data_IF_114826993813
#
_entry.id   IF_114826993813
#
_cell.length_a   1.000
_cell.length_b   1.000
_cell.length_c   1.000
_cell.angle_alpha   90.00
_cell.angle_beta   90.00
_cell.angle_gamma   90.00
#
_symmetry.space_group_name_H-M   'P 1'
#
loop_
_entity.id
_entity.type
_entity.pdbx_description
1 polymer ?
#
# COMPACT_ATOMS: atom_id res chain seq x y z
N UNK A 1 -19.24 -7.62 0.84
CA UNK A 1 -18.14 -7.88 1.49
C UNK A 1 -17.74 -6.48 2.25
N UNK A 2 -17.57 -7.03 2.88
CA UNK A 2 -16.87 -5.65 4.00
C UNK A 2 -15.52 -5.32 4.09
N UNK A 3 -15.24 -4.23 3.07
CA UNK A 3 -13.53 -3.56 2.77
C UNK A 3 -13.37 -2.46 3.63
N UNK A 4 -12.15 -2.28 4.02
CA UNK A 4 -11.10 -0.63 4.05
C UNK A 4 -10.48 -0.50 2.65
N UNK A 5 -10.74 0.74 2.97
CA UNK A 5 -9.49 1.66 2.21
C UNK A 5 -9.05 2.62 3.02
N UNK A 6 -7.36 3.14 2.20
CA UNK A 6 -7.06 4.27 2.77
C UNK A 6 -7.75 5.37 1.46
N UNK A 7 -8.09 6.77 2.38
CA UNK A 7 -8.23 7.64 2.07
C UNK A 7 -7.85 8.70 2.16
N UNK A 8 -7.79 9.50 0.96
CA UNK A 8 -7.15 11.55 1.52
C UNK A 8 -8.21 12.36 1.51
N UNK A 9 -7.72 13.24 2.10
CA UNK A 9 -8.58 14.27 2.49
C UNK A 9 -8.51 15.37 1.65
N UNK A 10 -9.27 16.40 1.81
CA UNK A 10 -9.06 17.56 0.99
C UNK A 10 -8.09 18.32 1.10
N UNK A 11 -7.34 18.04 2.18
CA UNK A 11 -5.78 18.52 2.34
C UNK A 11 -4.64 17.69 1.89
N UNK A 12 -5.11 16.31 1.40
CA UNK A 12 -4.02 15.90 1.44
C UNK A 12 -3.55 14.65 1.94
N UNK A 13 -4.51 14.67 3.46
CA UNK A 13 -4.04 13.86 4.40
C UNK A 13 -4.31 12.25 4.29
N UNK A 14 -3.51 11.28 4.67
CA UNK A 14 -3.77 10.11 4.00
C UNK A 14 -4.78 9.75 5.98
N UNK A 15 -5.46 9.02 5.39
CA UNK A 15 -6.65 8.31 7.14
C UNK A 15 -6.35 6.22 6.56
N UNK A 16 -5.04 6.07 7.10
CA UNK A 16 -5.47 4.41 7.05
C UNK A 16 -6.59 4.20 8.36
N UNK A 17 -6.95 3.13 7.67
CA UNK A 17 -7.64 2.42 8.82
C UNK A 17 -7.31 1.43 10.11
N UNK A 18 -7.89 1.13 10.77
CA UNK A 18 -7.62 0.37 12.03
C UNK A 18 -6.85 -1.30 11.89
N UNK A 19 -8.24 -1.60 11.07
CA UNK A 19 -8.21 -2.61 10.68
C UNK A 19 -7.89 -3.15 9.00
N UNK A 20 -6.20 -3.31 9.35
CA UNK A 20 -5.75 -3.78 7.84
C UNK A 20 -6.18 -5.08 7.24
N UNK A 21 -6.35 -6.18 7.68
CA UNK A 21 -7.01 -7.16 7.47
C UNK A 21 -8.09 -7.05 6.58
N UNK A 22 -9.09 -6.44 6.40
CA UNK A 22 -10.09 -5.96 5.32
C UNK A 22 -9.57 -4.59 4.60
N UNK A 23 -8.48 -4.25 4.54
CA UNK A 23 -7.90 -3.47 3.42
C UNK A 23 -7.99 -4.22 2.05
N UNK A 24 -8.84 -4.12 1.05
CA UNK A 24 -8.56 -4.02 0.09
C UNK A 24 -9.15 -3.12 -1.05
N UNK A 25 -8.41 -2.55 -1.90
CA UNK A 25 -8.01 -1.34 -2.79
C UNK A 25 -7.88 -1.43 -4.31
N UNK A 26 -9.00 -0.92 -4.85
CA UNK A 26 -9.09 -1.13 -6.43
C UNK A 26 -7.95 -0.11 -6.98
N UNK A 27 -7.49 -0.57 -8.59
CA UNK A 27 -6.98 0.14 -9.18
C UNK A 27 -7.04 1.53 -9.26
N UNK A 28 -8.38 2.06 -9.56
CA UNK A 28 -8.72 3.18 -9.24
C UNK A 28 -8.41 4.53 -7.93
N UNK A 29 -8.70 3.23 -6.70
CA UNK A 29 -7.97 3.64 -5.68
C UNK A 29 -6.90 4.00 -5.52
N UNK A 30 -6.03 3.24 -5.73
CA UNK A 30 -4.30 3.59 -5.34
C UNK A 30 -4.15 4.42 -6.45
N UNK A 31 -4.46 4.42 -7.73
CA UNK A 31 -4.35 5.60 -8.52
C UNK A 31 -4.35 7.00 -8.28
N UNK A 32 -5.58 7.37 -7.30
CA UNK A 32 -6.10 8.28 -6.49
C UNK A 32 -4.94 8.74 -5.55
N UNK A 33 -4.99 7.50 -4.43
CA UNK A 33 -4.42 7.80 -3.49
C UNK A 33 -2.73 7.80 -3.28
N UNK A 34 -2.34 7.21 -4.67
CA UNK A 34 -0.48 7.56 -5.11
C UNK A 34 -0.40 8.17 -6.26
N UNK A 35 -1.11 8.75 -6.53
CA UNK A 35 -1.57 10.07 -7.64
C UNK A 35 -0.03 9.20 -9.00
N UNK A 36 -0.83 8.14 -9.29
CA UNK A 36 0.34 8.05 -10.63
C UNK A 36 -0.69 7.82 -11.52
N UNK A 37 -0.08 7.12 -12.99
CA UNK A 37 -0.82 6.76 -13.92
C UNK A 37 -1.21 4.84 -13.70
N UNK A 38 -2.26 4.51 -14.57
CA UNK A 38 -2.89 3.26 -14.57
C UNK A 38 -2.12 2.58 -15.30
N UNK A 39 -1.17 2.93 -16.48
CA UNK A 39 0.23 2.42 -16.82
C UNK A 39 1.13 2.09 -16.01
N UNK A 40 1.78 2.97 -14.92
CA UNK A 40 2.43 3.05 -14.40
C UNK A 40 2.48 1.89 -12.82
N UNK A 41 1.30 1.95 -12.86
CA UNK A 41 0.49 1.14 -11.38
C UNK A 41 0.91 -0.09 -12.02
N UNK A 42 0.25 -0.18 -13.61
CA UNK A 42 0.12 -1.94 -13.54
C UNK A 42 1.44 -2.67 -14.06
N UNK A 43 2.27 -1.60 -14.36
CA UNK A 43 3.64 -2.38 -14.66
C UNK A 43 4.58 -2.40 -13.33
N UNK A 44 4.44 -1.46 -11.77
CA UNK A 44 4.77 -2.03 -10.84
C UNK A 44 4.12 -3.44 -10.18
N UNK A 45 2.71 -3.82 -10.60
CA UNK A 45 2.40 -4.46 -9.89
C UNK A 45 2.82 -5.82 -10.79
N UNK A 46 3.14 -6.04 -12.48
CA UNK A 46 3.24 -7.23 -12.81
C UNK A 46 4.88 -7.11 -12.48
N UNK A 47 5.88 -6.27 -12.04
CA UNK A 47 7.39 -6.29 -11.54
C UNK A 47 7.11 -6.99 -9.60
N UNK A 48 5.91 -6.57 -9.21
CA UNK A 48 6.40 -7.35 -8.06
C UNK A 48 5.77 -8.68 -7.55
N UNK A 49 5.36 -8.97 -8.92
CA UNK A 49 4.34 -10.63 -9.12
C UNK A 49 5.68 -11.40 -9.22
N UNK A 50 6.03 -10.76 -10.77
CA UNK A 50 7.60 -11.15 -11.22
C UNK A 50 8.65 -11.76 -10.20
N UNK A 51 8.92 -10.42 -9.29
CA UNK A 51 9.74 -11.14 -8.27
C UNK A 51 9.65 -12.32 -6.99
N UNK A 52 7.96 -12.76 -7.17
CA UNK A 52 8.17 -13.72 -6.31
C UNK A 52 7.49 -13.80 -4.98
N UNK A 53 8.05 -12.50 -4.40
CA UNK A 53 7.86 -12.78 -2.59
C UNK A 53 6.18 -12.59 -2.61
N UNK A 54 5.05 -12.23 -3.53
CA UNK A 54 3.65 -12.02 -3.25
C UNK A 54 3.20 -12.87 -4.08
N UNK A 55 2.16 -13.64 -3.42
CA UNK A 55 1.20 -14.76 -4.46
C UNK A 55 0.11 -14.01 -4.41
N UNK A 56 0.00 -13.43 -5.85
CA UNK A 56 -1.73 -13.44 -6.44
C UNK A 56 -2.57 -13.93 -5.47
N UNK A 57 -2.92 -15.27 -4.78
CA UNK A 57 -3.81 -15.56 -4.45
C UNK A 57 -4.00 -15.09 -3.00
N UNK A 58 -3.51 -14.54 -2.44
CA UNK A 58 -3.36 -13.83 -0.94
C UNK A 58 -3.51 -12.59 -1.52
N UNK A 59 -3.23 -11.85 -2.56
CA UNK A 59 -2.99 -10.38 -1.98
C UNK A 59 -3.77 -9.85 -3.22
N UNK A 60 -4.77 -10.38 -3.68
CA UNK A 60 -5.54 -10.16 -5.02
C UNK A 60 -6.82 -10.86 -4.89
N UNK A 61 -7.66 -10.39 -4.95
CA UNK A 61 -9.00 -10.53 -5.38
C UNK A 61 -10.32 -9.87 -6.39
N UNK A 62 -11.42 -10.46 -6.76
CA UNK A 62 -12.38 -9.93 -7.35
C UNK A 62 -13.33 -9.74 -7.31
N UNK A 63 -13.98 -8.31 -6.99
CA UNK A 63 -14.97 -8.14 -6.56
C UNK A 63 -16.61 -7.98 -7.39
N UNK A 64 -17.28 -8.25 -6.87
CA UNK A 64 -18.36 -8.24 -8.24
C UNK A 64 -19.29 -6.27 -8.33
N UNK A 65 -19.39 -5.99 -9.05
CA UNK A 65 -19.70 -4.73 -8.74
C UNK A 65 -21.56 -4.50 -9.26
N UNK A 66 -21.44 -5.31 -10.33
CA UNK A 66 -22.87 -5.64 -11.00
C UNK A 66 -23.02 -6.36 -11.87
N UNK A 67 -24.22 -6.81 -12.70
CA UNK A 67 -24.41 -8.02 -13.38
C UNK A 67 -22.82 -7.46 -14.46
N UNK A 68 -22.59 -8.62 -14.55
CA UNK A 68 -21.00 -8.93 -15.75
C UNK A 68 -20.01 -8.04 -15.34
N UNK A 69 -19.98 -6.85 -14.35
CA UNK A 69 -19.06 -5.53 -14.16
C UNK A 69 -18.07 -6.41 -12.94
N UNK A 70 -16.84 -6.62 -13.02
CA UNK A 70 -16.14 -6.63 -11.86
C UNK A 70 -14.94 -6.08 -11.82
N UNK A 71 -14.38 -5.80 -10.43
CA UNK A 71 -13.14 -4.89 -10.04
C UNK A 71 -12.55 -6.00 -9.73
N UNK A 72 -10.88 -5.46 -9.98
CA UNK A 72 -9.81 -6.15 -9.15
C UNK A 72 -9.24 -5.65 -8.09
N UNK A 73 -9.25 -5.84 -6.73
CA UNK A 73 -8.68 -5.58 -5.30
C UNK A 73 -7.46 -6.28 -4.92
N UNK A 74 -6.77 -5.29 -4.59
CA UNK A 74 -5.37 -5.21 -3.94
C UNK A 74 -5.22 -5.24 -2.55
N UNK A 75 -4.78 -6.27 -2.19
CA UNK A 75 -4.76 -6.25 -0.38
C UNK A 75 -3.36 -5.48 0.20
N UNK A 76 -3.88 -5.15 1.32
CA UNK A 76 -2.26 -4.38 2.12
C UNK A 76 -0.99 -4.53 2.21
N UNK A 77 -0.71 -6.27 1.65
CA UNK A 77 1.04 -6.35 1.28
C UNK A 77 1.38 -5.80 -0.10
N UNK A 78 0.17 -6.03 -0.97
CA UNK A 78 0.44 -5.32 -2.37
C UNK A 78 0.54 -4.00 -2.54
N UNK A 79 -0.33 -3.21 -1.60
CA UNK A 79 -0.53 -1.57 -1.85
C UNK A 79 1.15 -1.06 -0.76
N UNK A 80 1.24 -1.62 0.49
CA UNK A 80 2.87 -1.42 0.48
C UNK A 80 3.61 -1.77 -0.33
N UNK A 81 3.69 -2.75 -1.15
CA UNK A 81 5.16 -3.07 -1.39
C UNK A 81 4.84 -2.28 -2.75
N UNK A 82 4.11 -1.92 -3.48
CA UNK A 82 3.50 -0.96 -4.72
C UNK A 82 3.91 0.74 -4.17
N UNK A 83 3.83 1.02 -3.24
CA UNK A 83 4.07 2.42 -2.22
C UNK A 83 5.84 2.33 -2.31
N UNK A 84 6.29 1.39 -1.87
CA UNK A 84 7.73 1.46 -1.53
C UNK A 84 8.54 1.30 -3.46
N UNK A 85 7.84 0.88 -4.00
CA UNK A 85 8.59 1.30 -5.86
C UNK A 85 8.23 2.39 -6.07
N UNK A 86 7.54 3.04 -5.49
CA UNK A 86 6.99 4.29 -6.32
C UNK A 86 7.73 5.54 -5.76
N UNK A 87 7.97 6.63 -6.74
CA UNK A 87 8.46 8.27 -6.09
C UNK A 87 7.34 8.81 -6.09
N UNK A 88 6.23 8.61 -6.05
CA UNK A 88 5.08 10.18 -6.58
C UNK A 88 5.43 10.15 -5.26
N UNK A 89 4.59 11.81 -4.83
CA UNK A 89 4.24 12.35 -3.76
C UNK A 89 3.22 11.29 -3.12
N UNK A 90 2.10 10.69 -3.78
CA UNK A 90 0.87 9.96 -3.12
C UNK A 90 2.15 8.82 -2.13
N UNK A 91 2.66 8.29 -3.14
CA UNK A 91 3.74 6.75 -2.27
C UNK A 91 4.59 7.26 -1.24
N UNK A 92 5.15 8.93 -1.62
CA UNK A 92 5.80 8.87 -0.14
C UNK A 92 5.32 8.98 1.29
N UNK A 93 4.05 10.40 0.79
CA UNK A 93 3.18 10.22 2.15
C UNK A 93 2.31 8.69 2.34
N UNK A 94 2.13 7.63 1.92
CA UNK A 94 1.94 6.33 1.99
C UNK A 94 3.02 5.87 3.02
N UNK A 95 3.83 5.78 2.34
CA UNK A 95 5.42 5.00 3.90
C UNK A 95 5.50 6.07 4.65
N UNK A 96 5.47 7.39 4.72
CA UNK A 96 5.58 8.10 6.05
C UNK A 96 4.81 7.82 6.75
N UNK A 97 3.77 7.77 6.41
CA UNK A 97 2.54 7.08 7.70
C UNK A 97 2.71 5.58 7.74
N UNK A 98 2.79 4.98 7.18
CA UNK A 98 2.75 3.52 7.55
C UNK A 98 4.63 3.29 8.50
N UNK A 99 5.20 4.32 8.22
CA UNK A 99 6.63 4.52 9.15
C UNK A 99 5.75 5.28 10.78
N UNK A 100 5.31 5.91 10.48
CA UNK A 100 4.70 7.28 11.59
C UNK A 100 3.81 5.89 12.98
N UNK A 101 2.90 4.92 11.77
CA UNK A 101 2.19 4.39 12.47
C UNK A 101 2.90 2.68 13.37
N UNK A 102 4.23 2.74 12.50
CA UNK A 102 4.91 1.48 13.12
C UNK A 102 5.77 2.13 14.50
N UNK A 103 5.90 3.51 14.35
CA UNK A 103 6.73 3.97 15.58
C UNK A 103 5.78 5.01 16.52
N UNK A 104 4.84 4.61 16.47
CA UNK A 104 3.40 5.54 17.27
C UNK A 104 4.30 5.16 18.96
N UNK A 105 4.75 5.01 19.34
CA UNK A 105 5.56 5.01 20.51
C UNK A 105 6.89 4.93 21.12
N UNK A 106 7.59 5.71 21.65
CA UNK A 106 8.84 6.75 21.50
C UNK A 106 9.70 4.75 21.48
N UNK A 107 9.33 3.95 22.47
CA UNK A 107 10.17 2.72 22.31
C UNK A 107 10.32 2.02 20.68
N UNK A 108 9.85 2.34 19.80
CA UNK A 108 9.12 2.04 18.73
C UNK A 108 10.56 2.23 17.81
N UNK A 109 10.76 3.75 18.19
CA UNK A 109 11.49 4.59 17.76
C UNK A 109 13.12 3.66 17.52
N UNK A 110 13.20 3.48 18.10
CA UNK A 110 14.72 2.33 18.75
C UNK A 110 15.11 1.38 18.01
N UNK A 111 13.91 0.31 17.54
CA UNK A 111 13.36 -0.47 16.77
C UNK A 111 14.03 -0.17 15.20
N UNK A 112 13.33 1.03 15.05
CA UNK A 112 13.42 1.34 13.38
C UNK A 112 14.79 1.75 13.21
N UNK A 113 15.78 2.08 14.59
CA UNK A 113 16.84 2.96 14.21
C UNK A 113 17.85 1.72 14.21
N UNK A 114 17.38 0.88 14.40
CA UNK A 114 18.05 -0.76 14.68
C UNK A 114 17.46 -1.60 13.05
N UNK A 115 16.68 -0.97 12.83
CA UNK A 115 16.49 -1.62 11.24
C UNK A 115 17.24 -0.87 10.20
N UNK A 116 17.28 0.71 10.53
CA UNK A 116 17.59 1.36 9.29
C UNK A 116 19.20 2.07 9.09
N UNK A 117 19.41 1.87 10.84
CA UNK A 117 20.87 2.60 11.00
C UNK A 117 22.21 1.77 11.46
N UNK A 118 21.63 0.91 12.51
CA UNK A 118 22.06 -0.16 13.22
C UNK A 118 22.67 -1.63 12.68
N UNK A 119 21.53 -1.63 11.53
CA UNK A 119 21.61 -2.99 11.46
C UNK A 119 23.02 -3.56 10.17
N UNK A 120 23.52 -2.67 9.95
CA UNK A 120 24.47 -2.53 8.82
C UNK A 120 23.77 -3.02 7.80
N UNK A 121 23.05 -3.46 7.58
CA UNK A 121 22.42 -3.62 6.31
C UNK A 121 22.31 -2.53 5.16
N UNK A 122 22.61 -1.41 5.66
CA UNK A 122 22.67 -0.18 5.42
C UNK A 122 23.59 0.62 5.66
N UNK A 123 24.76 -0.23 6.04
CA UNK A 123 25.98 0.28 6.52
C UNK A 123 26.82 -0.55 5.14
#
# INVERSE_FOLDING_TARGET
>A
MKRTVITVDGNGRLSIPSNLEDLWMSENELIDMLYVTAPKLKAVIRAIYKEGMLLMSEVQKRQKLSKDVWQTLYGFPMVVAICFRLTSNGAAQLRDAIFKRLYGAKEKTAIVLQIYGGSNAFS
#
